data_IF_168146607325
#
_entry.id   IF_168146607325
#
_cell.length_a   1.000
_cell.length_b   1.000
_cell.length_c   1.000
_cell.angle_alpha   90.00
_cell.angle_beta   90.00
_cell.angle_gamma   90.00
#
_symmetry.space_group_name_H-M   'P 1'
#
loop_
_entity.id
_entity.type
_entity.pdbx_description
1 polymer ?
#
# COMPACT_ATOMS: atom_id res chain seq x y z
N UNK A 1 -10.55 17.86 -3.87
CA UNK A 1 -9.65 17.42 -3.68
C UNK A 1 -9.16 18.26 -2.41
N UNK A 2 -9.60 17.65 -1.01
CA UNK A 2 -9.24 18.25 0.20
C UNK A 2 -7.52 18.30 0.53
N UNK A 3 -7.02 19.48 0.29
CA UNK A 3 -5.26 19.53 0.17
C UNK A 3 -5.11 20.25 1.77
N UNK A 4 -4.10 20.05 2.26
CA UNK A 4 -3.72 20.32 3.31
C UNK A 4 -3.02 21.33 2.61
N UNK A 5 -2.94 22.37 3.61
CA UNK A 5 -2.08 23.60 3.79
C UNK A 5 -0.68 22.92 4.08
N UNK A 6 0.96 23.56 3.84
CA UNK A 6 1.78 23.21 4.56
C UNK A 6 1.83 23.43 6.28
N UNK A 7 0.98 24.46 6.45
CA UNK A 7 0.63 24.76 8.08
C UNK A 7 0.17 23.87 8.48
N UNK A 8 -1.28 23.39 7.64
CA UNK A 8 -1.37 22.40 8.69
C UNK A 8 -0.70 21.04 8.35
N UNK A 9 -0.34 20.59 7.49
CA UNK A 9 0.47 19.75 7.44
C UNK A 9 1.67 19.28 7.98
N UNK A 10 2.74 20.09 8.94
CA UNK A 10 3.53 20.82 9.94
C UNK A 10 2.25 20.49 11.11
N UNK A 11 1.48 21.21 11.41
CA UNK A 11 0.41 20.90 12.82
C UNK A 11 0.48 19.39 12.75
N UNK A 12 -0.01 18.51 11.82
CA UNK A 12 -0.56 17.10 11.65
C UNK A 12 0.77 16.12 12.39
N UNK A 13 1.85 16.22 11.58
CA UNK A 13 3.13 15.74 12.09
C UNK A 13 3.53 15.79 13.49
N UNK A 14 3.28 17.21 14.26
CA UNK A 14 3.23 17.49 15.34
C UNK A 14 2.40 16.60 16.65
N UNK A 15 1.45 17.08 15.82
CA UNK A 15 -0.06 16.26 16.83
C UNK A 15 0.05 14.31 16.75
N UNK A 16 0.51 14.20 15.59
CA UNK A 16 1.18 12.60 15.37
C UNK A 16 2.06 12.01 16.13
N UNK A 17 2.81 12.88 15.54
CA UNK A 17 4.25 12.89 17.16
C UNK A 17 3.58 12.47 18.64
N UNK A 18 2.96 13.84 19.34
CA UNK A 18 2.37 14.06 20.63
C UNK A 18 1.59 12.51 20.35
N UNK A 19 1.16 11.48 19.76
CA UNK A 19 0.01 10.70 19.63
C UNK A 19 1.00 10.09 19.78
N UNK A 20 2.39 9.36 19.18
CA UNK A 20 3.04 8.35 19.25
C UNK A 20 3.47 8.19 20.50
N UNK A 21 4.10 9.16 20.91
CA UNK A 21 4.73 9.33 22.77
C UNK A 21 3.26 9.07 23.63
N UNK A 22 2.30 9.49 23.62
CA UNK A 22 1.30 9.05 24.69
C UNK A 22 0.60 7.18 24.12
N UNK A 23 0.90 7.13 23.04
CA UNK A 23 0.24 5.66 22.70
C UNK A 23 1.46 4.48 23.11
N UNK A 24 3.02 4.88 23.07
CA UNK A 24 3.94 4.56 23.98
C UNK A 24 3.75 4.09 24.89
N UNK A 25 3.24 5.08 25.64
CA UNK A 25 2.83 4.63 27.42
C UNK A 25 2.24 4.14 27.93
N UNK A 26 1.05 3.48 26.60
CA UNK A 26 -0.09 2.17 26.98
C UNK A 26 0.48 0.65 26.21
N UNK A 27 1.28 -0.24 27.25
CA UNK A 27 1.68 -1.35 27.20
C UNK A 27 0.40 -1.82 25.71
N UNK A 28 -0.46 -1.93 26.10
CA UNK A 28 -1.60 -2.26 25.76
C UNK A 28 -2.12 -1.99 23.98
N UNK A 29 -1.52 -0.62 23.74
CA UNK A 29 -1.94 0.17 22.26
C UNK A 29 -1.12 -0.18 21.37
N UNK A 30 -1.03 -1.30 20.37
CA UNK A 30 -0.48 -1.38 19.14
C UNK A 30 -0.34 -0.52 18.54
N UNK A 31 0.50 0.70 17.80
CA UNK A 31 0.33 1.39 16.91
C UNK A 31 1.52 1.48 16.28
N UNK A 32 1.19 1.88 14.79
CA UNK A 32 2.31 2.27 13.72
C UNK A 32 2.38 3.94 13.60
N UNK A 33 2.67 4.50 14.73
CA UNK A 33 2.04 6.32 14.49
C UNK A 33 3.35 6.59 13.70
N UNK A 34 5.17 6.01 14.43
CA UNK A 34 6.48 6.50 13.77
C UNK A 34 6.35 6.27 12.56
N UNK A 35 5.86 4.64 11.68
CA UNK A 35 6.03 4.15 10.54
C UNK A 35 5.43 5.08 9.78
N UNK A 36 4.10 5.25 9.90
CA UNK A 36 2.88 6.53 9.45
C UNK A 36 3.64 8.07 9.03
N UNK A 37 4.56 8.37 10.29
CA UNK A 37 5.20 10.14 9.97
C UNK A 37 6.17 10.01 9.12
N UNK A 38 6.88 8.67 8.93
CA UNK A 38 7.59 8.31 7.78
C UNK A 38 7.07 8.27 6.64
N UNK A 39 5.72 7.86 6.46
CA UNK A 39 5.38 7.93 5.47
C UNK A 39 4.75 9.07 4.83
N UNK A 40 4.54 10.24 5.38
CA UNK A 40 3.63 11.21 5.47
C UNK A 40 4.83 12.38 5.51
N UNK A 41 6.09 12.05 5.79
CA UNK A 41 7.05 13.06 5.95
C UNK A 41 7.35 13.82 5.36
N UNK A 42 7.82 13.45 3.90
CA UNK A 42 8.31 13.82 2.73
C UNK A 42 7.18 14.26 2.07
N UNK A 43 6.80 15.94 1.11
CA UNK A 43 6.22 16.05 -0.07
C UNK A 43 6.88 14.44 -0.66
N UNK A 44 6.28 13.73 -1.21
CA UNK A 44 6.26 11.88 -2.50
C UNK A 44 5.65 12.95 -3.44
N UNK A 45 6.76 13.73 -3.52
CA UNK A 45 7.32 14.22 -5.53
C UNK A 45 7.17 12.96 -5.66
N UNK A 46 6.05 12.53 -6.85
CA UNK A 46 6.27 11.41 -7.64
C UNK A 46 7.58 10.79 -7.34
N UNK A 47 7.84 9.51 -6.60
CA UNK A 47 8.88 8.63 -6.96
C UNK A 47 8.82 8.52 -8.35
N UNK A 48 9.76 8.70 -9.25
CA UNK A 48 10.00 8.10 -10.49
C UNK A 48 9.56 7.03 -10.74
N UNK A 49 8.52 6.93 -11.56
CA UNK A 49 8.27 5.11 -12.00
C UNK A 49 9.11 4.00 -11.72
N UNK A 50 10.56 4.49 -12.25
CA UNK A 50 11.79 3.93 -12.61
C UNK A 50 12.30 3.46 -11.05
N UNK A 51 11.95 4.35 -9.90
CA UNK A 51 12.55 4.30 -8.51
C UNK A 51 11.56 3.42 -7.87
N UNK A 52 10.47 3.07 -8.25
CA UNK A 52 9.13 2.40 -7.37
C UNK A 52 9.53 0.85 -7.50
N UNK A 53 10.03 0.72 -5.68
CA UNK A 53 10.39 -0.79 -5.24
C UNK A 53 9.04 -1.88 -6.55
N UNK A 54 7.86 -1.34 -6.08
CA UNK A 54 6.73 -1.93 -7.50
C UNK A 54 7.44 -2.73 -8.49
N UNK A 55 8.32 -2.12 -9.39
CA UNK A 55 9.50 -2.19 -10.70
C UNK A 55 10.29 -3.46 -10.04
N UNK A 56 10.71 -3.70 -9.14
CA UNK A 56 12.01 -4.51 -8.37
C UNK A 56 11.31 -5.64 -7.97
N UNK A 57 10.02 -5.94 -7.17
CA UNK A 57 9.81 -6.90 -6.76
C UNK A 57 8.29 -7.42 -7.40
N UNK A 58 7.87 -8.28 -7.07
CA UNK A 58 6.43 -8.70 -7.26
C UNK A 58 5.21 -7.85 -6.51
N UNK A 59 4.19 -7.66 -6.87
CA UNK A 59 3.40 -7.12 -6.02
C UNK A 59 2.35 -8.12 -5.64
N UNK A 60 2.00 -8.44 -4.16
CA UNK A 60 0.93 -9.18 -3.40
C UNK A 60 0.41 -8.96 -3.04
N UNK A 61 -0.16 -7.33 -2.76
CA UNK A 61 -1.25 -6.55 -2.36
C UNK A 61 -2.46 -7.57 -2.55
N UNK A 62 -2.73 -8.23 -3.43
CA UNK A 62 -3.90 -8.28 -3.87
C UNK A 62 -4.09 -10.11 -3.32
N UNK A 63 -2.78 -10.43 -2.75
CA UNK A 63 -3.10 -11.64 -2.23
C UNK A 63 -3.64 -11.09 -0.25
N UNK A 64 -3.32 -10.27 -0.01
CA UNK A 64 -3.60 -10.05 1.75
C UNK A 64 -4.43 -8.92 2.05
N UNK A 65 -4.59 -7.96 0.88
CA UNK A 65 -5.29 -6.75 0.71
C UNK A 65 -6.41 -6.97 -0.13
N UNK A 66 -7.91 -6.28 0.40
CA UNK A 66 -9.06 -6.28 -0.54
C UNK A 66 -9.50 -5.07 -0.05
N UNK A 67 -10.02 -3.86 -1.49
CA UNK A 67 -10.73 -2.73 -0.68
C UNK A 67 -12.06 -3.22 -1.36
N UNK A 68 -13.29 -3.00 -0.16
CA UNK A 68 -14.73 -3.09 -0.80
C UNK A 68 -15.48 -1.50 -0.59
N UNK A 69 -15.96 -0.71 -1.42
CA UNK A 69 -17.05 0.41 -1.26
C UNK A 69 -18.17 -0.08 -0.72
N UNK A 70 -18.37 1.20 -0.33
CA UNK A 70 -19.84 0.94 0.52
C UNK A 70 -20.92 0.32 -0.18
N UNK A 71 -21.13 0.38 -1.66
CA UNK A 71 -22.34 0.48 -2.19
C UNK A 71 -21.69 -1.22 -2.56
N UNK A 72 -20.70 -1.82 -2.73
CA UNK A 72 -20.36 -3.32 -2.70
C UNK A 72 -19.61 -3.83 -3.70
N UNK A 73 -18.87 -2.86 -4.53
CA UNK A 73 -17.70 -2.91 -5.44
C UNK A 73 -16.31 -3.58 -4.86
N UNK A 74 -15.82 -4.17 -5.37
CA UNK A 74 -14.79 -5.00 -4.63
C UNK A 74 -13.19 -4.40 -5.64
N UNK A 75 -12.05 -3.88 -5.03
CA UNK A 75 -11.12 -3.55 -5.56
C UNK A 75 -9.83 -4.21 -5.26
N UNK A 76 -8.95 -4.68 -5.95
CA UNK A 76 -7.85 -5.28 -5.89
C UNK A 76 -6.52 -4.60 -4.69
N UNK A 77 -6.85 -3.23 -4.73
CA UNK A 77 -6.17 -2.61 -4.53
C UNK A 77 -6.55 -0.72 -4.47
N UNK A 78 -6.10 -0.25 -3.28
CA UNK A 78 -6.90 1.19 -3.22
C UNK A 78 -5.76 1.85 -4.16
N UNK A 79 -4.72 1.62 -5.37
CA UNK A 79 -4.28 2.52 -5.94
C UNK A 79 -5.60 2.33 -7.26
N UNK A 80 -6.22 1.05 -7.83
CA UNK A 80 -6.80 0.85 -8.76
C UNK A 80 -7.79 1.22 -9.07
N UNK A 81 -8.59 1.42 -9.96
CA UNK A 81 -10.22 2.64 -9.96
C UNK A 81 -10.67 1.31 -10.59
N UNK A 82 -10.63 0.18 -11.18
CA UNK A 82 -11.52 -0.80 -11.50
C UNK A 82 -11.48 -1.71 -10.49
N UNK A 83 -12.74 -2.12 -10.47
CA UNK A 83 -13.53 -3.13 -9.17
C UNK A 83 -13.29 -4.11 -10.67
N UNK A 84 -13.32 -5.55 -9.81
CA UNK A 84 -13.22 -6.82 -9.96
C UNK A 84 -14.65 -7.81 -9.97
N UNK A 85 -15.57 -6.59 -9.53
CA UNK A 85 -16.40 -7.45 -8.94
C UNK A 85 -17.51 -6.64 -8.01
N UNK A 86 -18.61 -7.15 -7.53
CA UNK A 86 -18.89 -6.75 -6.44
C UNK A 86 -19.59 -7.55 -5.22
N UNK A 87 -19.47 -7.59 -3.75
CA UNK A 87 -19.42 -7.90 -2.73
C UNK A 87 -21.06 -7.76 -2.27
N UNK A 88 -22.09 -6.79 -2.99
CA UNK A 88 -23.69 -7.14 -2.44
C UNK A 88 -24.61 -8.27 -3.75
N UNK A 89 -25.27 -8.23 -3.31
CA UNK A 89 -26.64 -8.77 -3.59
C UNK A 89 -26.65 -10.53 -3.69
N UNK A 90 -26.14 -11.28 -4.81
CA UNK A 90 -26.28 -12.73 -4.96
C UNK A 90 -24.71 -13.00 -4.77
N UNK A 91 -24.17 -11.91 -5.04
CA UNK A 91 -22.28 -12.16 -5.05
C UNK A 91 -21.96 -12.18 -3.54
N UNK A 92 -20.43 -12.70 -3.45
CA UNK A 92 -20.25 -12.64 -1.98
C UNK A 92 -18.38 -12.53 -2.08
N UNK A 93 -18.24 -11.67 -1.28
CA UNK A 93 -16.33 -11.56 -1.33
C UNK A 93 -15.77 -13.06 -1.36
N UNK A 94 -16.07 -14.17 -1.05
CA UNK A 94 -15.00 -15.27 -1.43
C UNK A 94 -15.35 -15.19 -3.03
N UNK A 95 -16.00 -15.36 -3.32
CA UNK A 95 -16.82 -15.32 -5.13
C UNK A 95 -15.88 -14.55 -5.58
N UNK A 96 -15.83 -13.14 -5.46
CA UNK A 96 -15.37 -12.05 -6.43
C UNK A 96 -13.70 -12.63 -6.09
N UNK A 97 -13.33 -12.92 -4.46
CA UNK A 97 -12.03 -12.87 -4.45
C UNK A 97 -11.18 -14.40 -5.67
N UNK A 98 -12.25 -15.83 -5.25
CA UNK A 98 -12.13 -16.47 -6.47
C UNK A 98 -11.96 -16.18 -8.06
N UNK A 99 -12.68 -15.40 -8.36
CA UNK A 99 -12.77 -14.90 -9.72
C UNK A 99 -11.58 -15.11 -10.52
N UNK A 100 -11.61 -14.73 -11.87
CA UNK A 100 -10.96 -15.05 -13.09
C UNK A 100 -10.41 -13.55 -13.29
N UNK A 101 -11.11 -12.36 -13.16
CA UNK A 101 -10.97 -11.36 -12.72
C UNK A 101 -9.55 -11.00 -11.68
N UNK A 102 -10.08 -11.51 -10.74
CA UNK A 102 -9.01 -11.30 -9.35
C UNK A 102 -7.81 -12.02 -9.85
N UNK A 103 -7.87 -13.25 -10.42
CA UNK A 103 -6.91 -14.52 -10.94
C UNK A 103 -5.82 -13.57 -11.55
N UNK A 104 -6.40 -12.73 -12.63
CA UNK A 104 -5.68 -11.90 -13.30
C UNK A 104 -4.85 -11.00 -12.98
N UNK A 105 -5.62 -10.26 -12.24
CA UNK A 105 -4.79 -9.00 -11.59
C UNK A 105 -3.36 -9.97 -10.58
N UNK A 106 -3.82 -10.54 -9.61
CA UNK A 106 -2.81 -11.30 -9.19
C UNK A 106 -1.65 -11.86 -9.95
N UNK A 107 -1.95 -12.38 -11.19
CA UNK A 107 -0.72 -12.75 -12.06
C UNK A 107 0.18 -11.59 -12.70
N UNK A 108 -0.92 -10.69 -12.86
CA UNK A 108 -0.49 -9.14 -13.81
C UNK A 108 0.59 -8.16 -12.83
N UNK A 109 -0.02 -8.37 -11.28
CA UNK A 109 0.64 -7.82 -9.74
C UNK A 109 1.82 -8.51 -9.91
N UNK A 110 1.83 -9.68 -9.80
CA UNK A 110 3.43 -10.58 -9.65
C UNK A 110 4.45 -10.57 -10.75
N UNK A 111 3.41 -10.36 -12.18
CA UNK A 111 4.69 -10.07 -12.90
C UNK A 111 5.30 -8.51 -13.36
N UNK A 112 4.40 -7.86 -12.53
CA UNK A 112 5.06 -6.08 -12.78
C UNK A 112 6.44 -5.72 -12.87
N UNK A 113 7.43 -6.29 -11.97
CA UNK A 113 9.01 -6.52 -12.62
C UNK A 113 9.23 -6.32 -13.69
N UNK A 114 9.21 -7.50 -14.73
CA UNK A 114 9.12 -7.85 -15.84
C UNK A 114 7.94 -6.74 -16.82
N UNK A 115 7.10 -6.39 -16.07
CA UNK A 115 6.47 -5.49 -17.15
C UNK A 115 7.41 -4.19 -17.12
N UNK A 116 7.78 -3.29 -16.21
CA UNK A 116 8.40 -1.88 -16.19
C UNK A 116 7.51 -0.98 -16.00
N UNK A 117 6.25 -1.37 -15.88
CA UNK A 117 5.53 0.22 -15.73
C UNK A 117 4.48 -0.64 -14.74
N UNK A 118 3.50 -0.11 -14.50
CA UNK A 118 2.09 0.15 -13.77
C UNK A 118 1.23 -0.89 -14.54
N UNK A 119 0.44 -1.45 -13.50
CA UNK A 119 -1.18 -2.49 -13.68
C UNK A 119 -1.81 -1.09 -14.53
N UNK A 120 -2.36 -1.43 -15.61
CA UNK A 120 -3.24 -0.78 -16.40
C UNK A 120 -4.44 -0.40 -15.04
N UNK A 121 -5.13 0.93 -15.46
CA UNK A 121 -6.05 1.36 -13.85
C UNK A 121 -5.28 1.14 -12.67
N UNK A 122 -3.91 1.58 -12.76
CA UNK A 122 -3.56 1.42 -11.29
C UNK A 122 -2.27 2.35 -11.17
N UNK A 123 -2.19 3.21 -9.81
CA UNK A 123 -1.01 4.44 -9.76
C UNK A 123 0.49 3.47 -8.74
N UNK A 124 0.55 2.47 -9.50
CA UNK A 124 1.49 2.16 -8.49
C UNK A 124 2.35 2.82 -7.87
N UNK A 125 3.10 3.95 -8.78
CA UNK A 125 4.27 4.62 -8.30
C UNK A 125 4.27 5.62 -6.87
N UNK A 126 2.68 5.35 -6.67
CA UNK A 126 2.81 6.13 -5.38
C UNK A 126 2.04 5.46 -4.68
N UNK A 127 2.45 4.17 -4.82
CA UNK A 127 1.95 3.05 -3.58
C UNK A 127 1.96 3.42 -2.37
N UNK A 128 0.76 3.46 -1.43
CA UNK A 128 1.26 3.61 0.36
C UNK A 128 1.32 1.88 0.68
N UNK A 129 1.31 1.01 0.12
CA UNK A 129 1.64 -0.43 0.83
C UNK A 129 2.96 -0.92 0.08
N UNK A 130 3.90 0.22 0.05
CA UNK A 130 5.27 -0.38 -0.45
C UNK A 130 6.04 -1.19 0.45
N UNK A 131 5.52 -0.71 1.50
CA UNK A 131 6.35 -1.16 3.08
C UNK A 131 5.66 -2.57 2.98
N UNK A 132 4.30 -2.75 3.40
CA UNK A 132 3.56 -3.84 3.17
C UNK A 132 4.17 -5.16 2.73
N UNK A 133 4.39 -4.69 1.09
CA UNK A 133 4.64 -5.27 -0.09
C UNK A 133 5.99 -5.88 0.37
N UNK A 134 7.08 -5.16 0.69
CA UNK A 134 8.82 -5.78 0.86
C UNK A 134 8.18 -6.49 1.85
N UNK A 135 8.03 -6.30 3.09
CA UNK A 135 7.75 -6.93 4.48
C UNK A 135 7.45 -8.69 3.87
N UNK A 136 5.95 -8.49 3.37
CA UNK A 136 5.44 -10.20 2.48
C UNK A 136 6.57 -10.72 1.52
N UNK A 137 7.07 -9.94 0.63
CA UNK A 137 8.27 -10.61 0.06
C UNK A 137 9.09 -10.99 0.69
N UNK A 138 9.83 -9.99 1.77
CA UNK A 138 10.88 -10.96 2.63
C UNK A 138 10.38 -11.74 3.51
N UNK A 139 9.51 -12.46 4.19
CA UNK A 139 8.51 -13.25 4.24
C UNK A 139 8.86 -14.75 3.56
N UNK A 140 8.00 -14.33 2.26
CA UNK A 140 8.23 -15.53 1.24
C UNK A 140 9.23 -15.31 0.41
N UNK A 141 10.56 -14.67 0.89
CA UNK A 141 11.89 -15.06 -0.21
C UNK A 141 12.91 -14.62 1.27
N UNK A 142 13.36 -15.40 2.03
CA UNK A 142 13.64 -15.37 3.13
C UNK A 142 15.67 -15.14 3.06
N UNK A 143 16.22 -15.52 1.88
CA UNK A 143 17.52 -15.95 1.31
C UNK A 143 17.64 -14.82 0.16
N UNK A 144 16.92 -13.79 -0.11
CA UNK A 144 17.05 -12.82 -1.12
C UNK A 144 16.14 -11.62 -0.75
N UNK A 145 16.49 -11.22 0.49
CA UNK A 145 15.39 -9.84 1.47
C UNK A 145 15.99 -8.88 0.50
N UNK A 146 15.08 -7.89 0.45
CA UNK A 146 15.12 -6.31 -0.12
C UNK A 146 15.41 -5.63 1.16
N UNK A 147 16.13 -4.24 0.83
CA UNK A 147 16.25 -3.38 2.10
C UNK A 147 14.93 -2.55 2.03
N UNK A 148 14.63 -2.16 3.66
CA UNK A 148 13.40 -1.99 3.71
C UNK A 148 13.36 -0.39 3.53
N UNK A 149 12.85 0.24 2.44
CA UNK A 149 13.10 1.87 1.97
C UNK A 149 12.85 2.53 2.59
N UNK A 150 12.37 2.44 3.83
CA UNK A 150 12.32 3.24 4.62
C UNK A 150 13.68 4.21 5.36
N UNK A 151 14.12 2.66 5.61
CA UNK A 151 15.70 2.95 5.74
C UNK A 151 17.00 4.30 4.58
N UNK A 152 16.53 4.92 4.61
CA UNK A 152 17.54 5.94 4.36
C UNK A 152 18.69 5.65 5.02
N UNK A 153 19.83 5.31 5.06
CA UNK A 153 21.07 4.98 5.65
C UNK A 153 21.40 6.57 6.17
N UNK A 154 21.59 6.54 7.71
CA UNK A 154 21.75 7.59 8.27
C UNK A 154 23.45 7.64 7.88
N UNK A 155 22.91 9.10 7.34
CA UNK A 155 24.52 9.51 7.20
C UNK A 155 24.24 10.85 8.00
#
# INVERSE_FOLDING_TARGET
VLAMTPGEFSEARELLAQAGMLAGTSPRLKHNIDEFIETIGEEKGQLRITESVQLRIPCTVGYWLTVIDPTGPVHPCCQCEDSLGSASGSSNLCQVWSSEPYARFRKAARDLPKRGRSLDNCTCHSCDFTQGNIHYYNKLHPLRKIADLSVSPRR
#
